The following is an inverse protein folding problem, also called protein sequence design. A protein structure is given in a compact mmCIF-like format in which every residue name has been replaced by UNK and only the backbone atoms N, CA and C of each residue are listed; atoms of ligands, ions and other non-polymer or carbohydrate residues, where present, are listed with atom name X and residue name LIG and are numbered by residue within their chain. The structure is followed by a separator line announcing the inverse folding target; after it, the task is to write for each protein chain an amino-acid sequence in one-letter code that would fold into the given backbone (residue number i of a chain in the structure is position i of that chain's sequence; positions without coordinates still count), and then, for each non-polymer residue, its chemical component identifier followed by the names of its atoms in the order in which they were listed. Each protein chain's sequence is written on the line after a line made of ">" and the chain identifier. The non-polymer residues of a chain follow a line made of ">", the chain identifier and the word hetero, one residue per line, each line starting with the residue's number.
data_IF_682966723221
#
_entry.id   IF_682966723221
#
_cell.length_a   1.000
_cell.length_b   1.000
_cell.length_c   1.000
_cell.angle_alpha   90.00
_cell.angle_beta   90.00
_cell.angle_gamma   90.00
#
_symmetry.space_group_name_H-M   'P 1'
#
loop_
_entity.id
_entity.type
_entity.pdbx_description
1 polymer ?
#
# COMPACT_ATOMS: atom_id res chain seq x y z
N UNK A 1 17.67 71.28 47.15
CA UNK A 1 16.79 70.52 46.44
C UNK A 1 15.37 70.20 47.25
N UNK A 2 14.38 71.13 46.82
CA UNK A 2 12.90 71.37 47.76
C UNK A 2 12.51 70.09 48.14
N UNK A 3 11.61 69.53 49.44
CA UNK A 3 11.10 68.47 49.51
C UNK A 3 10.25 68.26 48.20
N UNK A 4 9.74 68.58 47.52
CA UNK A 4 9.13 68.30 46.21
C UNK A 4 9.46 67.48 45.34
N UNK A 5 10.53 67.65 45.02
CA UNK A 5 11.62 67.11 43.75
C UNK A 5 12.19 65.67 44.60
N UNK A 6 12.31 65.93 46.12
CA UNK A 6 12.50 64.28 46.69
C UNK A 6 11.30 63.37 46.16
N UNK A 7 10.21 63.86 46.77
CA UNK A 7 8.72 63.21 46.43
C UNK A 7 8.46 62.93 44.93
N UNK A 8 8.69 63.53 44.05
CA UNK A 8 8.26 63.11 42.59
C UNK A 8 9.34 62.46 42.66
N UNK A 9 10.87 62.24 42.46
CA UNK A 9 11.52 60.95 42.40
C UNK A 9 11.46 59.70 42.90
N UNK A 10 10.67 59.60 44.22
CA UNK A 10 10.53 58.78 44.95
C UNK A 10 9.51 58.28 44.04
N UNK A 11 8.54 58.88 43.45
CA UNK A 11 6.78 58.53 43.37
C UNK A 11 7.62 58.04 41.59
N UNK A 12 8.25 58.22 40.82
CA UNK A 12 8.63 58.06 39.83
C UNK A 12 9.76 56.37 40.05
N UNK A 13 10.24 56.68 40.99
CA UNK A 13 10.97 54.92 41.14
C UNK A 13 10.08 54.31 41.45
N UNK A 14 9.32 54.13 42.31
CA UNK A 14 8.11 53.10 42.10
C UNK A 14 7.57 52.59 41.25
N UNK A 15 7.13 54.00 40.50
CA UNK A 15 5.98 53.34 38.95
C UNK A 15 7.26 52.69 37.89
N UNK A 16 8.26 53.06 38.30
CA UNK A 16 9.58 51.97 37.10
C UNK A 16 9.85 50.62 37.81
N UNK A 17 9.69 50.13 39.27
CA UNK A 17 9.62 49.31 39.70
C UNK A 17 8.47 48.14 39.71
N UNK A 18 7.55 49.06 39.77
CA UNK A 18 6.10 48.08 39.21
C UNK A 18 6.29 47.79 38.06
N UNK A 19 6.89 49.04 37.12
CA UNK A 19 6.38 48.30 35.72
C UNK A 19 7.29 47.16 35.23
N UNK A 20 8.84 47.35 35.77
CA UNK A 20 9.75 45.84 35.71
C UNK A 20 9.11 44.80 36.10
N UNK A 21 8.10 44.47 37.05
CA UNK A 21 7.68 43.40 38.16
C UNK A 21 6.86 42.93 36.90
N UNK A 22 5.93 43.72 36.57
CA UNK A 22 4.82 43.88 35.35
C UNK A 22 5.36 42.77 34.28
N UNK A 23 6.55 43.22 33.43
CA UNK A 23 7.24 43.17 32.70
C UNK A 23 8.04 41.35 32.96
N UNK A 24 8.08 41.33 34.11
CA UNK A 24 9.02 40.16 34.57
C UNK A 24 7.59 39.19 34.60
N UNK A 25 6.50 39.70 35.09
CA UNK A 25 5.41 38.21 35.25
C UNK A 25 4.83 37.86 33.94
N UNK A 26 4.72 38.39 32.88
CA UNK A 26 4.44 38.50 31.16
C UNK A 26 5.82 37.81 30.43
N UNK A 27 6.93 38.19 30.90
CA UNK A 27 8.26 37.24 30.33
C UNK A 27 7.98 36.17 30.93
N UNK A 28 8.15 35.63 32.32
CA UNK A 28 7.69 34.54 32.46
C UNK A 28 6.37 33.76 32.33
N UNK A 29 5.41 34.45 32.08
CA UNK A 29 4.00 33.76 31.82
C UNK A 29 4.47 33.06 30.02
N UNK A 30 4.78 34.31 29.53
CA UNK A 30 4.92 33.77 27.82
C UNK A 30 5.67 32.57 27.67
N UNK A 31 7.09 32.50 28.16
CA UNK A 31 7.93 31.99 28.10
C UNK A 31 7.66 30.22 28.69
N UNK A 32 6.73 30.14 29.56
CA UNK A 32 6.12 28.59 30.01
C UNK A 32 5.25 28.53 29.37
N UNK A 33 4.41 29.09 28.46
CA UNK A 33 3.49 28.62 27.17
C UNK A 33 4.10 28.41 26.21
N UNK A 34 5.48 28.92 25.63
CA UNK A 34 6.00 28.88 24.27
C UNK A 34 6.56 27.43 24.75
N UNK A 35 7.06 27.05 25.74
CA UNK A 35 8.00 25.95 25.97
C UNK A 35 6.91 24.07 25.68
N UNK A 36 5.44 24.66 26.17
CA UNK A 36 4.68 24.12 26.12
C UNK A 36 4.12 23.82 24.87
N UNK A 37 3.99 25.03 24.21
CA UNK A 37 3.57 24.88 22.98
C UNK A 37 4.45 24.40 21.96
N UNK A 38 6.03 24.49 22.33
CA UNK A 38 7.10 23.99 21.53
C UNK A 38 7.07 22.41 21.57
N UNK A 39 6.85 21.99 22.86
CA UNK A 39 6.48 20.52 23.16
C UNK A 39 5.49 19.98 22.70
N UNK A 40 4.31 20.12 22.30
CA UNK A 40 3.33 20.03 21.90
C UNK A 40 3.37 19.49 20.63
N UNK A 41 3.91 20.76 20.08
CA UNK A 41 4.30 20.48 18.21
C UNK A 41 5.55 19.56 18.11
N UNK A 42 6.53 19.60 18.72
CA UNK A 42 7.80 18.33 18.93
C UNK A 42 6.69 16.86 18.71
N UNK A 43 5.63 16.79 20.15
CA UNK A 43 5.09 15.40 19.68
C UNK A 43 4.00 15.11 18.47
N UNK A 44 3.55 16.16 18.53
CA UNK A 44 2.80 16.13 17.01
C UNK A 44 3.16 15.83 16.15
N UNK A 45 5.09 16.38 15.83
CA UNK A 45 5.42 15.91 14.57
C UNK A 45 6.20 14.58 15.02
N UNK A 46 6.44 14.17 16.07
CA UNK A 46 7.29 12.51 16.55
C UNK A 46 5.85 11.77 16.35
N UNK A 47 4.48 12.45 16.42
CA UNK A 47 3.45 10.97 16.22
C UNK A 47 3.29 11.20 15.13
N UNK A 48 3.12 12.11 13.53
CA UNK A 48 3.32 11.92 12.07
C UNK A 48 4.50 11.68 11.63
N UNK A 49 5.52 11.62 12.33
CA UNK A 49 6.56 11.07 11.76
C UNK A 49 6.66 9.25 12.44
N UNK A 50 5.85 8.71 13.61
CA UNK A 50 6.00 7.60 13.78
C UNK A 50 5.24 6.96 13.04
N UNK A 51 3.39 7.82 12.71
CA UNK A 51 2.73 7.63 12.10
C UNK A 51 3.13 6.38 11.02
N UNK A 52 4.37 7.31 10.05
CA UNK A 52 4.33 7.43 8.98
C UNK A 52 5.68 6.28 9.24
N UNK A 53 6.24 5.58 9.84
CA UNK A 53 6.97 4.70 10.09
C UNK A 53 6.32 3.63 10.60
N UNK A 54 5.50 3.02 10.93
CA UNK A 54 4.76 2.20 11.36
C UNK A 54 3.58 1.43 10.45
N UNK A 55 4.32 0.19 9.44
CA UNK A 55 3.49 -0.49 9.08
C UNK A 55 1.67 -0.82 9.55
N UNK A 56 0.82 -0.06 8.59
CA UNK A 56 -0.45 0.27 8.84
C UNK A 56 -0.96 -1.68 8.76
N UNK A 57 -1.57 -2.15 9.97
CA UNK A 57 -2.37 -3.10 10.54
C UNK A 57 -3.02 -3.24 9.36
N UNK A 58 -2.63 -4.79 8.86
CA UNK A 58 -3.39 -5.66 7.97
C UNK A 58 -4.77 -6.43 7.90
N UNK A 59 -5.49 -7.23 7.52
CA UNK A 59 -6.39 -8.40 7.73
C UNK A 59 -5.76 -8.98 8.80
N UNK A 60 -6.52 -9.71 9.74
CA UNK A 60 -6.02 -10.72 10.56
C UNK A 60 -6.91 -12.02 10.28
N UNK A 61 -7.49 -12.08 9.18
CA UNK A 61 -8.59 -13.85 8.63
C UNK A 61 -7.19 -14.85 7.18
N UNK A 62 -6.81 -14.16 7.20
CA UNK A 62 -5.30 -14.93 6.14
C UNK A 62 -5.48 -16.43 6.34
N UNK A 63 -5.52 -16.77 7.59
CA UNK A 63 -5.57 -18.51 7.88
C UNK A 63 -6.76 -18.98 7.66
N UNK A 64 -8.01 -18.23 7.88
CA UNK A 64 -9.30 -18.88 7.05
C UNK A 64 -9.32 -18.78 5.44
N UNK A 65 -9.01 -18.02 5.12
CA UNK A 65 -9.03 -17.28 3.70
C UNK A 65 -7.94 -18.56 3.52
N UNK A 66 -6.62 -18.86 3.51
CA UNK A 66 -5.71 -19.77 3.20
C UNK A 66 -6.71 -21.52 3.41
N UNK A 67 -7.23 -21.93 4.35
CA UNK A 67 -7.83 -23.17 4.47
C UNK A 67 -8.92 -23.31 3.32
N UNK A 68 -9.83 -21.79 2.85
CA UNK A 68 -10.88 -22.05 1.97
C UNK A 68 -9.97 -22.27 0.23
N UNK A 69 -9.05 -21.63 0.24
CA UNK A 69 -8.28 -21.28 -0.97
C UNK A 69 -7.86 -23.25 -1.05
N UNK A 70 -7.00 -23.41 -0.17
CA UNK A 70 -6.51 -25.13 -0.19
C UNK A 70 -7.89 -26.21 -0.60
N UNK A 71 -8.96 -25.48 0.07
CA UNK A 71 -10.52 -26.59 -0.83
C UNK A 71 -10.49 -26.37 -1.91
N UNK A 72 -10.74 -25.46 -2.45
CA UNK A 72 -11.06 -24.81 -3.68
C UNK A 72 -9.42 -25.52 -5.13
N UNK A 73 -8.47 -25.25 -4.19
CA UNK A 73 -7.63 -24.94 -5.00
C UNK A 73 -6.09 -25.94 -3.98
N UNK A 74 -6.04 -27.29 -4.04
CA UNK A 74 -4.99 -28.06 -3.32
C UNK A 74 -3.33 -27.50 -3.77
N UNK A 75 -3.80 -27.31 -5.11
CA UNK A 75 -2.21 -26.92 -5.52
C UNK A 75 -1.63 -25.24 -5.57
N UNK A 76 -2.87 -24.78 -5.11
CA UNK A 76 -2.09 -22.86 -4.55
C UNK A 76 -0.93 -22.97 -3.78
N UNK A 77 0.17 -22.13 -4.99
CA UNK A 77 0.92 -21.67 -3.99
C UNK A 77 1.08 -20.20 -3.81
N UNK A 78 0.38 -19.93 -2.41
CA UNK A 78 0.59 -19.18 -1.47
C UNK A 78 1.81 -18.05 -1.76
N UNK A 79 3.10 -18.42 -1.49
CA UNK A 79 4.30 -18.03 -2.08
C UNK A 79 5.13 -17.07 -3.05
N UNK A 80 4.38 -18.13 -4.68
CA UNK A 80 4.38 -17.80 -5.61
C UNK A 80 3.86 -16.39 -6.22
N UNK A 81 2.19 -16.70 -5.40
CA UNK A 81 0.93 -15.96 -5.97
C UNK A 81 1.28 -14.51 -4.66
N UNK A 82 2.07 -14.43 -4.02
CA UNK A 82 2.74 -13.64 -2.78
C UNK A 82 3.29 -12.39 -3.61
N UNK A 83 4.31 -13.08 -4.11
CA UNK A 83 5.58 -12.38 -5.07
C UNK A 83 5.22 -11.77 -6.45
N UNK A 84 4.24 -12.54 -6.81
CA UNK A 84 2.88 -11.80 -7.87
C UNK A 84 2.17 -10.72 -7.57
N UNK A 85 2.32 -10.55 -6.48
CA UNK A 85 1.40 -9.11 -6.15
C UNK A 85 1.76 -8.34 -5.78
N UNK A 86 3.41 -8.99 -5.14
CA UNK A 86 4.38 -7.99 -4.59
C UNK A 86 5.02 -7.23 -5.55
N UNK A 87 5.10 -7.97 -6.63
CA UNK A 87 5.53 -7.37 -8.25
C UNK A 87 4.69 -6.75 -8.93
N UNK A 88 3.78 -6.90 -8.79
CA UNK A 88 2.57 -6.18 -9.81
C UNK A 88 2.22 -4.49 -8.63
N UNK A 89 2.57 -4.75 -7.81
CA UNK A 89 1.93 -3.57 -6.75
C UNK A 89 3.48 -2.49 -7.24
N UNK A 90 4.71 -2.95 -6.77
CA UNK A 90 5.71 -2.47 -7.40
C UNK A 90 6.04 -2.06 -8.77
N UNK A 91 5.95 -2.92 -10.02
CA UNK A 91 5.91 -2.19 -11.38
C UNK A 91 4.24 -1.23 -11.79
N UNK A 92 3.34 -1.55 -10.63
CA UNK A 92 2.55 -0.65 -10.44
C UNK A 92 2.97 0.95 -10.64
N UNK A 93 3.63 1.12 -9.12
CA UNK A 93 4.14 2.53 -9.10
C UNK A 93 5.58 3.01 -9.89
N UNK A 94 6.02 1.66 -10.53
CA UNK A 94 7.36 2.04 -11.73
C UNK A 94 6.68 2.52 -12.95
N UNK A 95 5.73 2.41 -13.22
CA UNK A 95 4.44 2.66 -14.84
C UNK A 95 4.13 4.08 -14.15
N UNK A 96 3.78 4.15 -13.12
CA UNK A 96 3.37 5.94 -13.16
C UNK A 96 4.34 6.69 -12.75
N UNK A 97 5.48 6.22 -12.12
CA UNK A 97 6.36 7.24 -12.36
C UNK A 97 7.16 7.72 -13.25
N UNK A 98 7.56 6.71 -14.35
CA UNK A 98 7.87 6.56 -15.71
C UNK A 98 7.13 6.99 -16.89
N UNK A 99 6.11 7.42 -16.54
CA UNK A 99 5.02 7.47 -17.86
C UNK A 99 5.15 5.93 -18.66
N UNK A 100 4.92 4.96 -17.88
CA UNK A 100 4.75 3.44 -18.38
C UNK A 100 6.17 3.30 -19.30
N UNK A 101 7.60 3.91 -19.37
CA UNK A 101 8.20 3.57 -19.64
C UNK A 101 9.55 2.45 -19.31
N UNK A 102 9.20 2.03 -17.85
CA UNK A 102 9.46 1.00 -16.84
C UNK A 102 8.73 0.19 -16.18
N UNK A 103 9.04 -1.32 -15.86
CA UNK A 103 7.81 -2.04 -15.31
C UNK A 103 6.71 -2.64 -16.17
N UNK A 104 6.35 -1.89 -17.37
CA UNK A 104 4.92 -2.02 -17.90
C UNK A 104 5.04 -3.57 -18.63
N UNK A 105 5.99 -3.92 -18.97
CA UNK A 105 6.42 -5.61 -19.85
C UNK A 105 6.01 -6.36 -18.67
N UNK A 106 6.60 -5.74 -17.22
CA UNK A 106 6.88 -7.18 -15.80
C UNK A 106 5.03 -7.01 -15.76
N UNK A 107 4.85 -5.98 -15.70
CA UNK A 107 3.21 -5.49 -15.05
C UNK A 107 2.07 -6.26 -16.01
N UNK A 108 2.24 -6.01 -17.60
CA UNK A 108 1.65 -6.79 -18.53
C UNK A 108 1.70 -8.27 -18.59
N UNK A 109 2.88 -8.97 -18.26
CA UNK A 109 2.88 -10.57 -18.21
C UNK A 109 1.92 -11.01 -17.36
N UNK A 110 1.68 -10.58 -16.01
CA UNK A 110 1.03 -10.70 -14.96
C UNK A 110 -0.39 -10.34 -14.46
N UNK A 111 -0.60 -9.37 -15.61
CA UNK A 111 -2.10 -8.82 -15.07
C UNK A 111 -3.04 -9.20 -15.98
N UNK A 112 -4.41 -8.35 -16.11
CA UNK A 112 -5.13 -8.74 -16.72
C UNK A 112 -5.33 -7.83 -18.03
N UNK A 113 -5.62 -7.49 -19.31
CA UNK A 113 -6.05 -6.39 -19.88
C UNK A 113 -6.27 -5.26 -19.51
N UNK A 114 -7.89 -5.47 -18.88
CA UNK A 114 -8.71 -4.76 -18.30
C UNK A 114 -7.22 -3.66 -17.75
N UNK A 115 -6.87 -4.49 -16.69
CA UNK A 115 -6.29 -3.99 -15.23
C UNK A 115 -5.13 -2.66 -15.87
N UNK A 116 -4.41 -3.17 -17.26
CA UNK A 116 -3.76 -2.85 -17.75
C UNK A 116 -4.25 -1.56 -18.76
N UNK A 117 -4.76 -1.78 -18.99
CA UNK A 117 -5.49 0.09 -19.66
C UNK A 117 -6.10 1.06 -18.81
N UNK A 118 -6.33 0.29 -17.32
CA UNK A 118 -7.11 1.20 -16.30
C UNK A 118 -5.67 1.88 -15.50
N UNK A 119 -4.54 0.94 -15.65
CA UNK A 119 -3.13 2.05 -15.44
C UNK A 119 -2.22 3.06 -16.35
N UNK A 120 -2.54 2.18 -17.60
CA UNK A 120 -2.45 3.65 -18.45
C UNK A 120 -3.11 4.74 -18.84
N UNK A 121 -4.77 4.48 -18.63
CA UNK A 121 -5.33 6.02 -18.24
C UNK A 121 -4.90 6.81 -17.09
N UNK A 122 -3.93 5.88 -16.14
CA UNK A 122 -3.43 6.69 -14.81
C UNK A 122 -2.53 7.00 -14.90
N UNK A 123 -1.21 6.90 -16.15
CA UNK A 123 -0.35 7.83 -16.61
C UNK A 123 -0.65 8.74 -16.89
N UNK A 124 -1.76 8.70 -18.45
CA UNK A 124 -1.98 10.29 -18.45
C UNK A 124 -2.69 11.47 -17.53
N UNK A 125 -3.33 10.66 -16.63
CA UNK A 125 -4.21 11.87 -15.76
C UNK A 125 -3.46 12.00 -14.29
N UNK A 126 -2.56 11.62 -13.63
CA UNK A 126 -1.89 11.55 -12.58
C UNK A 126 -0.42 12.19 -12.56
N UNK A 127 -0.13 13.53 -12.54
CA UNK A 127 1.03 13.77 -12.26
C UNK A 127 1.64 13.51 -11.13
N UNK A 128 1.83 12.58 -10.34
CA UNK A 128 2.20 12.29 -9.15
C UNK A 128 3.39 11.56 -9.03
N UNK A 129 4.45 12.28 -8.40
CA UNK A 129 5.91 11.13 -8.42
C UNK A 129 6.01 10.80 -6.92
N UNK A 130 6.25 9.31 -7.17
CA UNK A 130 5.98 8.25 -5.95
C UNK A 130 7.61 8.12 -5.69
N UNK A 131 8.39 8.65 -4.70
CA UNK A 131 9.65 8.48 -4.31
C UNK A 131 9.86 7.54 -2.96
N UNK A 132 10.78 6.83 -3.43
CA UNK A 132 11.35 5.77 -2.25
C UNK A 132 10.25 4.40 -2.03
N UNK A 133 9.60 4.32 -2.98
CA UNK A 133 7.99 3.41 -3.02
C UNK A 133 9.05 2.18 -2.28
N UNK A 134 8.30 1.61 -0.95
CA UNK A 134 8.67 0.47 -0.05
C UNK A 134 7.39 -0.21 -0.19
N UNK A 135 7.57 -1.66 -0.13
CA UNK A 135 6.11 -2.65 0.23
C UNK A 135 6.59 -3.32 1.31
N UNK A 136 5.84 -2.92 2.34
CA UNK A 136 5.92 -3.59 3.75
C UNK A 136 5.42 -4.80 4.24
N UNK A 137 4.77 -5.34 4.15
CA UNK A 137 4.03 -6.59 4.13
C UNK A 137 2.40 -7.00 3.10
N UNK A 138 2.21 -7.62 2.61
CA UNK A 138 1.12 -8.42 1.83
C UNK A 138 0.46 -9.36 2.41
N UNK A 139 -0.79 -9.27 2.83
CA UNK A 139 -1.71 -10.48 3.11
C UNK A 139 -2.83 -10.56 2.77
N UNK A 140 -3.57 -11.86 2.94
CA UNK A 140 -4.80 -12.14 2.25
C UNK A 140 -5.71 -11.98 3.23
N UNK A 141 -6.69 -10.92 2.87
CA UNK A 141 -7.78 -10.00 3.02
C UNK A 141 -9.28 -10.62 3.11
N UNK A 142 -9.35 -11.45 1.88
CA UNK A 142 -10.61 -12.11 1.73
C UNK A 142 -10.46 -13.21 0.26
N UNK A 143 -11.62 -14.28 0.29
CA UNK A 143 -11.56 -15.20 -0.71
C UNK A 143 -13.14 -14.87 -0.80
N UNK A 144 -13.01 -14.68 -2.41
CA UNK A 144 -14.41 -15.06 -3.43
C UNK A 144 -14.71 -16.33 -4.38
N UNK A 145 -15.54 -17.41 -4.23
CA UNK A 145 -15.74 -17.92 -5.57
C UNK A 145 -17.07 -17.98 -5.66
N UNK A 146 -16.95 -17.48 -7.68
CA UNK A 146 -18.10 -17.24 -8.28
C UNK A 146 -18.43 -18.66 -9.21
N UNK A 147 -19.04 -18.85 -9.61
CA UNK A 147 -19.37 -20.08 -10.60
C UNK A 147 -18.24 -19.90 -11.91
N UNK A 148 -18.06 -18.77 -12.08
CA UNK A 148 -17.70 -18.71 -13.01
C UNK A 148 -15.39 -17.90 -12.93
N UNK A 149 -15.73 -17.56 -11.50
CA UNK A 149 -14.68 -16.74 -11.48
C UNK A 149 -14.09 -17.37 -9.64
N UNK A 150 -12.63 -17.48 -9.84
CA UNK A 150 -12.16 -16.98 -7.99
C UNK A 150 -11.12 -16.22 -7.70
N UNK A 151 -11.83 -15.20 -6.69
CA UNK A 151 -10.79 -13.67 -6.92
C UNK A 151 -10.15 -14.31 -5.60
N UNK A 152 -9.01 -13.80 -5.01
CA UNK A 152 -8.49 -13.82 -3.87
C UNK A 152 -7.42 -12.49 -3.57
N UNK A 153 -8.77 -11.90 -2.47
CA UNK A 153 -8.20 -9.96 -2.50
C UNK A 153 -6.73 -9.95 -1.44
N UNK A 154 -5.65 -9.14 -2.14
CA UNK A 154 -4.35 -9.03 -1.02
C UNK A 154 -4.81 -7.43 -0.51
N UNK A 155 -3.97 -7.22 0.52
CA UNK A 155 -3.64 -5.97 1.24
C UNK A 155 -2.53 -5.71 1.53
N UNK A 156 -1.79 -5.26 0.85
CA UNK A 156 -0.06 -4.80 0.97
C UNK A 156 -0.19 -3.03 1.57
N UNK A 157 1.04 -3.31 2.86
CA UNK A 157 1.44 -2.23 3.27
C UNK A 157 2.20 -1.16 2.53
N UNK A 158 2.17 -0.37 2.15
CA UNK A 158 3.18 0.07 0.84
C UNK A 158 3.66 1.98 1.62
N UNK A 159 4.37 1.94 1.33
CA UNK A 159 5.42 3.50 2.37
C UNK A 159 5.98 3.91 0.84
N UNK A 160 5.89 5.35 0.57
CA UNK A 160 6.29 6.18 -0.57
C UNK A 160 6.13 7.56 -0.12
N UNK A 161 7.22 8.32 -0.32
CA UNK A 161 7.40 9.75 -0.02
C UNK A 161 6.95 10.75 -1.18
N UNK A 162 5.63 11.57 -0.97
CA UNK A 162 5.32 12.33 -1.99
C UNK A 162 5.96 13.97 -1.68
N UNK A 163 6.54 14.25 -3.33
CA UNK A 163 7.32 15.53 -2.84
C UNK A 163 6.33 16.70 -2.41
N UNK A 164 6.92 17.36 -1.31
CA UNK A 164 5.75 18.88 -0.66
C UNK A 164 4.99 17.61 0.55
N UNK A 165 4.74 16.83 0.99
CA UNK A 165 3.87 15.92 1.39
C UNK A 165 4.41 14.67 2.76
N UNK A 166 5.61 14.63 2.54
CA UNK A 166 6.89 13.58 3.21
C UNK A 166 6.12 12.23 3.12
N UNK A 167 6.83 11.50 3.81
CA UNK A 167 6.51 9.96 3.76
C UNK A 167 5.08 10.00 3.99
N UNK A 168 4.45 8.86 3.36
CA UNK A 168 3.23 8.07 3.18
C UNK A 168 3.01 6.54 3.58
N UNK A 169 1.81 6.34 4.25
CA UNK A 169 1.52 4.56 4.31
C UNK A 169 0.73 4.96 3.94
N UNK A 170 0.16 3.98 3.21
CA UNK A 170 -1.39 3.47 2.73
C UNK A 170 -1.43 2.28 2.64
N UNK A 171 -2.25 1.36 2.80
CA UNK A 171 -2.81 0.01 2.61
C UNK A 171 -3.27 -0.05 0.81
N UNK A 172 -3.00 -0.89 0.08
CA UNK A 172 -2.73 -0.87 -0.97
C UNK A 172 -4.12 -2.04 -1.51
N UNK A 173 -5.00 -2.85 -1.80
CA UNK A 173 -5.97 -3.69 -2.26
C UNK A 173 -5.37 -4.28 -3.96
N UNK A 174 -4.84 -5.36 -3.75
CA UNK A 174 -4.43 -5.83 -4.77
C UNK A 174 -5.66 -7.13 -5.22
N UNK A 175 -6.20 -7.28 -6.58
CA UNK A 175 -6.91 -8.93 -6.60
C UNK A 175 -6.73 -9.61 -7.73
N UNK A 176 -6.34 -10.87 -6.97
CA UNK A 176 -6.06 -12.11 -7.98
C UNK A 176 -7.26 -12.74 -8.41
N UNK A 177 -6.94 -12.76 -9.64
CA UNK A 177 -8.31 -13.57 -10.56
C UNK A 177 -7.64 -14.65 -10.75
N UNK A 178 -8.62 -15.82 -10.75
CA UNK A 178 -8.64 -17.16 -11.78
C UNK A 178 -10.18 -17.07 -12.50
N UNK A 179 -10.21 -17.18 -13.97
CA UNK A 179 -11.20 -17.45 -14.69
C UNK A 179 -11.39 -19.21 -14.96
N UNK A 180 -12.99 -19.63 -14.17
CA UNK A 180 -12.88 -20.91 -14.77
C UNK A 180 -13.68 -21.45 -15.62
N UNK A 181 -14.49 -20.17 -16.67
CA UNK A 181 -15.31 -20.53 -18.20
C UNK A 181 -14.17 -19.92 -19.04
N UNK A 182 -14.08 -19.85 -20.41
CA UNK A 182 -13.96 -19.88 -21.58
C UNK A 182 -14.32 -18.64 -21.90
N UNK A 183 -15.20 -18.41 -21.89
CA UNK A 183 -16.36 -16.66 -22.68
C UNK A 183 -16.11 -15.76 -22.01
N UNK A 184 -15.50 -15.20 -20.56
CA UNK A 184 -15.22 -14.33 -20.00
C UNK A 184 -13.93 -13.53 -20.71
N UNK A 185 -13.62 -12.55 -21.34
CA UNK A 185 -12.76 -12.05 -22.36
C UNK A 185 -12.04 -11.12 -20.98
N UNK A 186 -11.00 -11.75 -20.39
CA UNK A 186 -9.80 -11.18 -19.68
C UNK A 186 -8.61 -12.28 -19.53
N UNK A 187 -8.80 -13.60 -20.05
CA UNK A 187 -7.54 -14.43 -19.94
C UNK A 187 -7.69 -15.64 -19.03
N UNK A 188 -8.64 -16.22 -19.76
CA UNK A 188 -8.08 -17.94 -19.81
C UNK A 188 -7.42 -18.51 -20.68
N UNK A 189 -6.46 -18.38 -20.65
CA UNK A 189 -5.18 -18.68 -21.74
C UNK A 189 -5.86 -20.15 -21.15
N UNK A 190 -6.62 -21.35 -21.75
CA UNK A 190 -6.42 -22.38 -21.94
C UNK A 190 -5.16 -23.00 -21.31
N UNK A 191 -5.32 -23.60 -20.19
CA UNK A 191 -3.69 -24.01 -19.96
C UNK A 191 -3.48 -25.77 -21.04
N UNK A 192 -2.86 -25.10 -22.05
CA UNK A 192 -2.46 -26.24 -22.88
C UNK A 192 -1.25 -27.11 -22.52
N UNK A 193 -1.28 -28.21 -22.25
CA UNK A 193 -0.02 -28.91 -22.11
C UNK A 193 0.77 -28.88 -22.99
N UNK A 194 2.07 -28.81 -22.11
CA UNK A 194 3.78 -28.37 -23.42
C UNK A 194 3.84 -29.62 -23.93
N UNK A 195 3.36 -30.76 -23.52
CA UNK A 195 3.95 -32.00 -24.53
C UNK A 195 3.07 -32.51 -25.68
N UNK A 196 1.67 -31.92 -25.89
CA UNK A 196 0.91 -32.46 -27.05
C UNK A 196 -0.05 -31.11 -27.40
N UNK A 197 0.11 -30.35 -26.31
CA UNK A 197 -0.86 -28.69 -26.52
C UNK A 197 -2.50 -28.51 -26.28
N UNK A 198 -2.67 -30.22 -25.84
CA UNK A 198 -4.29 -30.10 -25.42
C UNK A 198 -4.47 -29.51 -24.35
N UNK A 199 -5.30 -28.99 -24.16
CA UNK A 199 -6.60 -28.32 -22.74
C UNK A 199 -6.21 -29.12 -22.11
N UNK A 200 -6.37 -28.11 -20.75
CA UNK A 200 -6.19 -28.87 -19.09
C UNK A 200 -7.37 -28.42 -18.63
N UNK A 201 -7.90 -29.38 -18.38
CA UNK A 201 -8.97 -29.16 -17.44
C UNK A 201 -8.44 -28.98 -15.96
N UNK A 202 -8.08 -27.80 -15.25
CA UNK A 202 -6.87 -27.08 -14.08
C UNK A 202 -8.20 -27.88 -12.86
N UNK A 203 -9.36 -28.26 -12.89
CA UNK A 203 -10.10 -28.55 -11.63
C UNK A 203 -10.26 -30.03 -11.33
N UNK A 204 -8.71 -29.88 -10.26
CA UNK A 204 -8.39 -31.48 -9.56
C UNK A 204 -7.82 -32.20 -9.68
N UNK A 205 -6.42 -32.04 -9.39
CA UNK A 205 -5.47 -33.67 -8.30
C UNK A 205 -4.91 -34.10 -10.01
N UNK A 206 -5.03 -34.42 -10.99
CA UNK A 206 -4.56 -35.24 -11.79
C UNK A 206 -2.91 -34.66 -12.91
N UNK A 207 -1.87 -34.58 -11.89
CA UNK A 207 -0.78 -34.95 -12.26
C UNK A 207 -0.04 -35.19 -13.66
N UNK A 208 -1.45 -35.79 -14.39
CA UNK A 208 -0.78 -36.29 -15.58
C UNK A 208 -2.17 -36.02 -16.82
N UNK A 209 -1.35 -35.43 -17.84
CA UNK A 209 -2.49 -35.01 -19.44
C UNK A 209 -3.13 -36.32 -19.19
N UNK A 210 -4.95 -36.08 -19.87
CA UNK A 210 -5.55 -37.24 -20.14
C UNK A 210 -5.70 -37.64 -21.51
N UNK A 211 -4.53 -36.77 -22.35
CA UNK A 211 -4.40 -36.88 -23.54
C UNK A 211 -3.22 -37.43 -24.24
N UNK A 212 -2.00 -37.20 -23.64
CA UNK A 212 -0.73 -37.39 -23.83
C UNK A 212 -0.06 -38.57 -22.73
N UNK A 213 -0.56 -38.59 -21.51
CA UNK A 213 0.17 -39.07 -20.22
C UNK A 213 1.50 -38.84 -19.96
N UNK A 214 1.72 -37.26 -20.52
CA UNK A 214 2.87 -35.97 -19.84
C UNK A 214 2.31 -36.04 -18.18
N UNK A 215 3.18 -36.24 -18.05
CA UNK A 215 3.42 -35.68 -16.23
C UNK A 215 3.51 -34.05 -16.19
N UNK A 216 2.38 -33.54 -15.97
CA UNK A 216 1.70 -32.45 -15.75
C UNK A 216 2.93 -31.79 -14.31
N UNK A 217 4.14 -30.86 -14.82
CA UNK A 217 4.47 -30.72 -13.42
C UNK A 217 3.63 -28.98 -12.72
N UNK A 218 2.96 -29.16 -11.83
CA UNK A 218 1.94 -28.32 -11.62
C UNK A 218 2.69 -27.42 -10.64
N UNK A 219 4.11 -27.44 -10.58
CA UNK A 219 4.75 -26.36 -9.54
C UNK A 219 4.59 -25.34 -9.89
N UNK A 220 4.90 -24.47 -11.06
CA UNK A 220 4.93 -23.21 -11.18
C UNK A 220 4.18 -23.21 -12.20
N UNK A 221 3.53 -23.69 -13.39
CA UNK A 221 3.38 -23.08 -14.69
C UNK A 221 1.80 -23.02 -14.42
N UNK A 222 0.58 -23.24 -13.33
CA UNK A 222 -0.31 -23.51 -13.66
C UNK A 222 -0.95 -21.92 -12.74
N UNK A 223 0.24 -21.55 -11.56
CA UNK A 223 -0.22 -20.69 -10.67
C UNK A 223 0.48 -19.57 -11.20
N UNK A 224 1.23 -19.21 -12.08
CA UNK A 224 1.99 -18.06 -13.15
C UNK A 224 0.93 -17.56 -14.48
N UNK A 225 0.15 -18.70 -14.98
CA UNK A 225 -0.55 -18.78 -16.20
C UNK A 225 -1.70 -18.53 -15.87
N UNK A 226 -2.25 -19.04 -15.31
CA UNK A 226 -3.82 -18.93 -15.04
C UNK A 226 -4.22 -17.83 -14.38
N UNK A 227 -3.61 -17.49 -12.70
CA UNK A 227 -3.50 -16.92 -12.12
C UNK A 227 -3.09 -15.23 -12.80
N UNK A 228 -4.43 -14.02 -12.53
CA UNK A 228 -3.57 -12.93 -13.12
C UNK A 228 -3.86 -11.75 -12.15
N UNK A 229 -3.21 -10.26 -11.73
CA UNK A 229 -3.79 -9.36 -11.36
C UNK A 229 -4.55 -8.76 -12.30
N UNK A 230 -5.72 -8.47 -11.53
CA UNK A 230 -6.97 -7.92 -12.42
C UNK A 230 -7.05 -6.23 -11.51
N UNK A 231 -6.56 -5.93 -10.50
CA UNK A 231 -6.50 -4.25 -9.75
C UNK A 231 -5.17 -4.35 -8.79
N UNK A 232 -5.17 -2.99 -8.55
CA UNK A 232 -4.06 -2.70 -7.98
C UNK A 232 -5.00 -1.04 -7.45
N UNK A 233 -5.40 -1.03 -6.25
CA UNK A 233 -6.02 0.22 -5.90
C UNK A 233 -5.55 0.70 -4.07
N UNK A 234 -5.72 1.68 -4.50
CA UNK A 234 -5.63 2.54 -2.92
C UNK A 234 -6.62 2.54 -2.16
N UNK A 235 -6.29 1.12 -0.95
CA UNK A 235 -7.93 1.24 0.00
C UNK A 235 -7.72 2.55 0.94
N UNK A 236 -7.01 3.08 1.97
CA UNK A 236 -7.21 3.93 2.98
C UNK A 236 -5.64 4.12 3.43
#
# INVERSE_FOLDING_TARGET
>A
MGTKEIIYAAIVLIIVIIAVLVLRKIYLSVRGVYRDAKKFVGEIKKVTDETANTPRTLSGVEDLMRSRILKDFPDFNFNVCREMIDSAVTSFFSVLNTNGAEGIDKLKKISTPSFMNEVLALTETEDIVYENVTLHKTVISDYRKLNDEAVVTYQSAVGYNRRGKGTMQYVYQSKLVYYLSEDNAGGAETLVCEYCGAPIDVVGSHKVCKYCGGEISIRNVAAERAWKVNKVAKLR
#
